data_IF_536069804640
#
_entry.id   IF_536069804640
#
_cell.length_a   1.000
_cell.length_b   1.000
_cell.length_c   1.000
_cell.angle_alpha   90.00
_cell.angle_beta   90.00
_cell.angle_gamma   90.00
#
_symmetry.space_group_name_H-M   'P 1'
#
loop_
_entity.id
_entity.type
_entity.pdbx_description
1 polymer ?
#
# COMPACT_ATOMS: atom_id res chain seq x y z
N UNK A 1 13.38 -7.10 3.17
CA UNK A 1 12.63 -6.34 2.74
C UNK A 1 13.56 -5.33 2.91
N UNK A 2 13.88 -4.16 1.65
CA UNK A 2 14.07 -3.13 1.47
C UNK A 2 14.11 -2.08 1.99
N UNK A 3 14.33 -1.20 3.09
CA UNK A 3 13.49 0.17 3.43
C UNK A 3 13.64 1.26 2.33
N UNK A 4 12.75 1.24 2.02
CA UNK A 4 12.21 2.73 1.36
C UNK A 4 13.32 3.61 1.66
N UNK A 5 13.84 4.39 0.60
CA UNK A 5 14.74 5.55 0.72
C UNK A 5 13.68 6.61 1.16
N UNK A 6 14.36 7.34 1.33
CA UNK A 6 14.12 8.99 1.82
C UNK A 6 13.75 9.72 0.03
N UNK A 7 14.87 9.35 -0.81
CA UNK A 7 14.38 9.20 -1.94
C UNK A 7 13.14 8.80 -3.09
N UNK A 8 12.26 7.96 -2.69
CA UNK A 8 11.24 7.00 -2.73
C UNK A 8 10.04 8.15 -2.50
N UNK A 9 9.99 8.72 -0.97
CA UNK A 9 9.16 9.63 -0.47
C UNK A 9 9.15 10.63 -1.61
N UNK A 10 10.33 11.55 -1.46
CA UNK A 10 10.31 12.35 -2.45
C UNK A 10 10.27 12.58 -3.80
N UNK A 11 10.08 11.51 -4.66
CA UNK A 11 10.16 11.09 -5.77
C UNK A 11 8.35 11.14 -6.19
N UNK A 12 8.05 10.14 -5.37
CA UNK A 12 6.53 9.86 -5.02
C UNK A 12 5.77 11.45 -4.86
N UNK A 13 6.31 12.23 -3.71
CA UNK A 13 5.59 13.82 -3.58
C UNK A 13 5.62 14.45 -4.60
N UNK A 14 6.59 14.54 -5.31
CA UNK A 14 6.59 15.07 -6.53
C UNK A 14 5.68 14.97 -7.59
N UNK A 15 5.61 13.64 -7.91
CA UNK A 15 4.80 13.28 -8.99
C UNK A 15 3.30 13.60 -8.41
N UNK A 16 2.64 13.29 -7.11
CA UNK A 16 1.18 13.24 -6.23
C UNK A 16 1.08 14.99 -6.37
N UNK A 17 2.03 16.21 -6.38
CA UNK A 17 2.32 17.89 -5.70
C UNK A 17 1.58 17.56 -4.50
N UNK A 18 2.46 16.97 -3.74
CA UNK A 18 2.24 17.12 -2.43
C UNK A 18 3.78 17.82 -1.99
N UNK A 19 3.22 18.76 -1.01
CA UNK A 19 4.69 18.84 -0.53
C UNK A 19 5.45 18.39 0.73
N UNK A 20 7.26 18.52 0.32
CA UNK A 20 7.61 17.37 1.22
C UNK A 20 7.42 17.04 2.46
N UNK A 21 7.51 18.54 3.16
CA UNK A 21 7.04 19.17 4.55
C UNK A 21 5.63 18.79 5.03
N UNK A 22 4.74 17.98 4.61
CA UNK A 22 3.71 17.83 4.60
C UNK A 22 3.61 15.86 4.68
N UNK A 23 4.61 15.58 4.18
CA UNK A 23 4.66 14.04 3.69
C UNK A 23 4.92 13.63 4.66
N UNK A 24 4.45 12.26 5.46
CA UNK A 24 5.02 10.89 6.01
C UNK A 24 4.82 9.93 5.11
N UNK A 25 5.84 8.95 5.46
CA UNK A 25 5.79 7.47 4.73
C UNK A 25 5.84 6.50 5.97
N UNK A 26 4.96 5.92 6.16
CA UNK A 26 4.29 4.65 6.60
C UNK A 26 5.03 3.03 6.55
N UNK A 27 5.43 2.63 7.31
CA UNK A 27 5.88 1.25 6.80
C UNK A 27 5.52 0.08 7.64
N UNK A 28 5.30 -1.04 7.22
CA UNK A 28 4.45 -1.90 7.97
C UNK A 28 3.29 -1.78 8.25
N UNK A 29 2.91 -1.51 7.63
CA UNK A 29 1.49 -1.31 7.88
C UNK A 29 0.46 -2.74 6.83
N UNK A 30 0.23 -3.77 8.22
CA UNK A 30 -0.75 -4.84 7.84
C UNK A 30 -1.35 -5.11 6.46
N UNK A 31 -1.87 -6.24 6.31
CA UNK A 31 -2.52 -5.99 5.02
C UNK A 31 -4.19 -6.37 5.52
N UNK A 32 -5.12 -5.75 4.75
CA UNK A 32 -6.19 -5.58 4.92
C UNK A 32 -6.87 -4.59 5.58
N UNK A 33 -5.65 -3.72 6.38
CA UNK A 33 -6.09 -2.21 7.17
C UNK A 33 -6.90 -1.66 5.97
N UNK A 34 -7.70 -1.06 6.21
CA UNK A 34 -8.44 0.11 5.24
C UNK A 34 -7.35 1.43 5.31
N UNK A 35 -7.69 2.34 4.43
CA UNK A 35 -7.74 3.82 4.45
C UNK A 35 -7.74 4.76 5.73
N UNK A 36 -9.17 4.60 6.03
CA UNK A 36 -10.21 4.94 7.23
C UNK A 36 -8.92 4.45 8.69
N UNK A 37 -9.03 3.45 8.47
CA UNK A 37 -8.09 2.76 9.88
C UNK A 37 -7.07 3.61 10.11
N UNK A 38 -6.04 3.59 8.95
CA UNK A 38 -4.84 4.26 9.23
C UNK A 38 -5.18 5.89 9.47
N UNK A 39 -6.34 6.75 8.50
CA UNK A 39 -6.33 7.71 8.98
C UNK A 39 -6.85 8.28 10.42
N UNK A 40 -8.03 7.15 11.08
CA UNK A 40 -8.20 7.05 12.55
C UNK A 40 -6.95 6.94 13.39
N UNK A 41 -6.49 5.94 13.14
CA UNK A 41 -4.76 5.60 14.08
C UNK A 41 -3.76 6.85 14.15
N UNK A 42 -3.76 7.46 12.90
CA UNK A 42 -3.01 8.29 12.92
C UNK A 42 -3.47 10.08 13.33
N UNK A 43 -5.15 10.54 13.22
CA UNK A 43 -5.64 11.07 14.22
C UNK A 43 -5.56 10.74 15.56
N UNK A 44 -4.71 10.27 16.38
CA UNK A 44 -4.70 9.85 17.75
C UNK A 44 -3.21 10.52 17.78
N UNK A 45 -2.49 11.04 16.55
CA UNK A 45 -1.29 12.01 17.35
C UNK A 45 -1.44 13.49 16.57
N UNK A 46 -2.02 14.04 18.07
CA UNK A 46 -2.62 15.07 18.16
C UNK A 46 -1.52 16.73 17.44
N UNK A 47 -0.58 16.06 17.28
CA UNK A 47 0.42 17.06 16.77
C UNK A 47 0.56 16.77 14.67
N UNK A 48 0.18 16.08 14.97
CA UNK A 48 -0.27 15.63 12.98
C UNK A 48 -1.29 16.50 12.56
N UNK A 49 -2.36 16.71 13.76
CA UNK A 49 -3.64 17.68 12.81
C UNK A 49 -4.54 16.59 11.75
N UNK A 50 -5.14 16.97 11.02
CA UNK A 50 -5.98 16.30 10.38
C UNK A 50 -4.90 16.02 8.84
N UNK A 51 -4.97 14.53 9.01
CA UNK A 51 -4.32 13.66 8.14
C UNK A 51 -5.30 13.28 7.19
N UNK A 52 -4.45 12.40 6.41
CA UNK A 52 -4.77 12.09 4.45
C UNK A 52 -3.94 11.13 4.47
N UNK A 53 -3.96 9.42 4.28
CA UNK A 53 -3.87 8.94 3.64
C UNK A 53 -3.36 8.45 1.79
N UNK A 54 -2.68 8.61 1.35
CA UNK A 54 -2.18 8.93 0.00
C UNK A 54 -1.29 7.59 -0.60
N UNK A 55 -1.32 6.89 -1.61
CA UNK A 55 -0.32 6.23 -1.90
C UNK A 55 -1.70 4.62 -2.34
N UNK A 56 -1.20 3.86 -3.66
CA UNK A 56 -1.82 2.41 -3.63
C UNK A 56 -0.83 1.54 -2.83
N UNK A 57 -1.44 1.21 -1.44
CA UNK A 57 -1.73 -0.19 -1.13
C UNK A 57 -2.15 -0.86 -2.12
N UNK A 58 -0.65 -0.87 -3.13
CA UNK A 58 -0.42 -2.22 -4.23
C UNK A 58 -0.94 -3.79 -3.64
N UNK A 59 -2.15 -3.79 -3.56
CA UNK A 59 -2.17 -5.31 -3.26
C UNK A 59 -2.02 -6.10 -4.36
N UNK A 60 -0.24 -6.30 -3.96
CA UNK A 60 0.01 -7.47 -4.67
C UNK A 60 -0.78 -8.41 -4.62
N UNK A 61 -1.06 -9.36 -5.76
CA UNK A 61 -1.83 -10.47 -5.75
C UNK A 61 -1.27 -11.52 -6.02
N UNK A 62 -1.48 -12.66 -6.08
CA UNK A 62 -0.58 -14.24 -6.58
C UNK A 62 -1.17 -14.05 -8.27
N UNK A 63 -0.61 -14.00 -8.90
CA UNK A 63 -0.58 -14.02 -10.42
C UNK A 63 -0.65 -15.84 -10.96
N UNK A 64 -0.41 -16.83 -9.81
CA UNK A 64 -0.93 -18.29 -9.40
C UNK A 64 -2.94 -18.14 -9.60
N UNK A 65 -2.66 -17.61 -8.59
CA UNK A 65 -4.49 -17.91 -8.23
C UNK A 65 -5.39 -16.89 -7.97
N UNK A 66 -4.85 -15.38 -8.22
CA UNK A 66 -5.97 -13.95 -8.17
C UNK A 66 -6.05 -13.74 -6.65
N UNK A 67 -5.43 -14.23 -5.47
CA UNK A 67 -5.71 -13.60 -4.22
C UNK A 67 -4.53 -13.22 -3.49
N UNK A 68 -5.01 -12.03 -2.69
CA UNK A 68 -4.25 -11.35 -2.26
C UNK A 68 -3.29 -11.94 -1.24
N UNK A 69 -1.96 -11.62 -0.52
CA UNK A 69 -1.16 -11.60 0.66
C UNK A 69 -0.34 -12.86 0.33
N UNK A 70 -0.13 -13.32 -0.72
CA UNK A 70 1.40 -14.03 -1.19
C UNK A 70 1.24 -14.38 -2.68
N UNK A 71 2.81 -14.46 -3.01
CA UNK A 71 3.16 -14.17 -4.34
C UNK A 71 3.25 -16.05 -4.90
N UNK A 72 2.99 -16.20 -6.26
CA UNK A 72 3.23 -17.43 -6.73
C UNK A 72 4.07 -18.31 -6.61
N UNK A 73 5.46 -18.00 -5.95
CA UNK A 73 6.23 -18.72 -5.23
C UNK A 73 5.98 -19.32 -3.83
N UNK A 74 5.32 -18.66 -3.36
CA UNK A 74 4.56 -19.18 -1.99
C UNK A 74 3.05 -19.58 -1.99
N UNK A 75 2.54 -19.70 -2.89
CA UNK A 75 1.03 -20.14 -3.76
C UNK A 75 0.89 -21.60 -3.08
N UNK A 76 -0.01 -21.71 -2.07
CA UNK A 76 -0.45 -23.28 -2.45
C UNK A 76 -1.81 -23.46 -2.90
N UNK A 77 -2.41 -22.53 -3.23
CA UNK A 77 -3.88 -22.32 -3.92
C UNK A 77 -3.40 -23.26 -5.54
N UNK A 78 -4.64 -24.05 -6.22
CA UNK A 78 -4.46 -24.20 -7.77
C UNK A 78 -4.58 -22.58 -8.63
N UNK A 79 -4.14 -22.86 -9.69
CA UNK A 79 -4.18 -21.61 -10.53
C UNK A 79 -5.85 -21.75 -10.82
N UNK A 80 -5.70 -20.15 -11.24
CA UNK A 80 -7.02 -19.33 -11.43
C UNK A 80 -6.95 -18.49 -12.48
N UNK A 81 -6.79 -18.41 -13.65
CA UNK A 81 -6.74 -17.55 -14.28
C UNK A 81 -7.68 -16.76 -14.91
N UNK A 82 -8.83 -16.90 -14.86
CA UNK A 82 -9.95 -16.20 -15.01
C UNK A 82 -10.14 -15.00 -13.84
N UNK A 83 -9.82 -15.73 -12.45
CA UNK A 83 -9.66 -14.49 -11.50
C UNK A 83 -8.58 -13.30 -11.37
N UNK A 84 -7.36 -13.79 -11.72
CA UNK A 84 -6.31 -12.99 -12.18
C UNK A 84 -6.22 -11.90 -13.41
N UNK A 85 -7.08 -12.73 -14.61
CA UNK A 85 -7.54 -11.91 -15.54
C UNK A 85 -8.06 -10.66 -15.39
N UNK A 86 -9.17 -10.95 -14.21
CA UNK A 86 -10.62 -10.11 -13.89
C UNK A 86 -9.43 -9.07 -13.21
N UNK A 87 -8.54 -9.55 -12.15
CA UNK A 87 -7.82 -8.32 -11.70
C UNK A 87 -7.00 -7.58 -12.49
N UNK A 88 -6.63 -7.82 -13.66
CA UNK A 88 -5.75 -6.51 -14.57
C UNK A 88 -6.30 -6.37 -15.55
N UNK A 89 -7.75 -6.02 -15.60
CA UNK A 89 -8.79 -5.11 -15.92
C UNK A 89 -9.42 -4.36 -15.34
#
# INVERSE_FOLDING_TARGET
MSRPSQLELVNWCKGESIDLKHALLLYGVPEGVSRDEIEETAGTIKALGKVVVKGKIDEYFCYKCGENGHIATRCTAPENPQKVIRKLI
#
